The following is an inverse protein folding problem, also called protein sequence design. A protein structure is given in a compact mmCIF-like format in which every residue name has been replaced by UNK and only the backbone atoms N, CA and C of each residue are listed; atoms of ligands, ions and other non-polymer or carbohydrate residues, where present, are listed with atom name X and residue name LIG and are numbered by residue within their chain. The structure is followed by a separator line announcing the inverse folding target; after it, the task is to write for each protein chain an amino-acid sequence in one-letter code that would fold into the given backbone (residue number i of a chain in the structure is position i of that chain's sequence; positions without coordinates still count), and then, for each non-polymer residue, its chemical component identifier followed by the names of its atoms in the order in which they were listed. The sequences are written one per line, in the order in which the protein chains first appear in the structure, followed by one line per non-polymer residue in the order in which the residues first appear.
data_IF_996034319170
#
_entry.id   IF_996034319170
#
_cell.length_a   1.000
_cell.length_b   1.000
_cell.length_c   1.000
_cell.angle_alpha   90.00
_cell.angle_beta   90.00
_cell.angle_gamma   90.00
#
_symmetry.space_group_name_H-M   'P 1'
#
loop_
_entity.id
_entity.type
_entity.pdbx_description
1 polymer ?
#
# COMPACT_ATOMS: atom_id res chain seq x y z
N UNK A 1 -29.21 -12.96 -23.95
CA UNK A 1 -28.07 -13.40 -24.65
C UNK A 1 -26.79 -12.20 -23.37
N UNK A 2 -26.98 -11.18 -23.67
CA UNK A 2 -26.36 -10.45 -22.19
C UNK A 2 -26.11 -10.58 -20.70
N UNK A 3 -27.40 -10.80 -20.47
CA UNK A 3 -28.34 -11.31 -19.00
C UNK A 3 -27.40 -12.77 -18.34
N UNK A 4 -27.61 -13.19 -19.73
CA UNK A 4 -26.96 -14.89 -19.39
C UNK A 4 -25.49 -15.25 -19.27
N UNK A 5 -25.16 -14.07 -20.39
CA UNK A 5 -23.73 -14.18 -20.10
C UNK A 5 -23.05 -13.13 -18.86
N UNK A 6 -23.94 -12.77 -18.09
CA UNK A 6 -23.56 -11.75 -16.93
C UNK A 6 -23.66 -13.33 -15.66
N UNK A 7 -24.93 -14.20 -16.23
CA UNK A 7 -25.19 -15.13 -14.98
C UNK A 7 -23.31 -16.33 -14.96
N UNK A 8 -23.44 -16.33 -16.39
CA UNK A 8 -22.23 -17.85 -16.89
C UNK A 8 -21.15 -17.26 -16.10
N UNK A 9 -20.75 -15.87 -15.92
CA UNK A 9 -19.18 -14.90 -15.81
C UNK A 9 -19.26 -14.56 -14.36
N UNK A 10 -20.17 -14.84 -13.57
CA UNK A 10 -19.86 -14.66 -11.91
C UNK A 10 -18.84 -15.66 -11.71
N UNK A 11 -17.57 -14.82 -10.92
CA UNK A 11 -16.92 -15.47 -10.56
C UNK A 11 -16.97 -16.24 -9.13
N UNK A 12 -16.32 -17.45 -9.34
CA UNK A 12 -16.59 -18.45 -8.14
C UNK A 12 -16.08 -17.82 -7.12
N UNK A 13 -16.64 -18.04 -5.79
CA UNK A 13 -16.39 -17.03 -4.64
C UNK A 13 -15.34 -17.59 -4.17
N UNK A 14 -14.80 -19.06 -4.31
CA UNK A 14 -13.33 -19.28 -4.24
C UNK A 14 -12.03 -18.20 -4.74
N UNK A 15 -12.17 -18.31 -5.81
CA UNK A 15 -11.39 -17.67 -7.20
C UNK A 15 -11.79 -15.56 -6.43
N UNK A 16 -12.69 -15.79 -6.18
CA UNK A 16 -12.45 -14.13 -5.67
C UNK A 16 -11.80 -14.01 -4.44
N UNK A 17 -11.39 -15.06 -3.70
CA UNK A 17 -10.49 -14.68 -2.21
C UNK A 17 -9.25 -14.85 -2.59
N UNK A 18 -9.07 -16.02 -3.44
CA UNK A 18 -7.67 -16.29 -4.28
C UNK A 18 -6.98 -14.89 -5.48
N UNK A 19 -7.97 -14.43 -5.85
CA UNK A 19 -7.88 -13.13 -6.69
C UNK A 19 -7.11 -12.02 -5.69
N UNK A 20 -7.66 -11.96 -4.79
CA UNK A 20 -7.13 -10.93 -3.97
C UNK A 20 -6.02 -11.41 -2.28
N UNK A 21 -5.58 -12.42 -2.44
CA UNK A 21 -4.33 -12.85 -1.29
C UNK A 21 -3.23 -12.64 -2.95
N UNK A 22 -3.33 -12.29 -4.49
CA UNK A 22 -2.02 -12.15 -5.22
C UNK A 22 -2.13 -11.19 -5.24
N UNK A 23 -3.31 -10.26 -5.33
CA UNK A 23 -3.44 -8.65 -5.19
C UNK A 23 -2.24 -8.06 -3.51
N UNK A 24 -2.66 -8.86 -3.09
CA UNK A 24 -2.18 -8.91 -0.94
C UNK A 24 -0.33 -9.13 -1.39
N UNK A 25 -0.30 -10.00 -1.97
CA UNK A 25 1.18 -10.75 -2.42
C UNK A 25 1.91 -9.70 -2.90
N UNK A 26 1.35 -9.47 -3.98
CA UNK A 26 1.92 -8.69 -5.22
C UNK A 26 2.53 -7.05 -4.66
N UNK A 27 1.32 -6.47 -3.38
CA UNK A 27 1.34 -5.07 -2.68
C UNK A 27 2.76 -5.04 -1.89
N UNK A 28 2.45 -6.66 -0.68
CA UNK A 28 3.19 -6.41 0.18
C UNK A 28 4.77 -6.49 -0.89
N UNK A 29 5.07 -7.39 -1.46
CA UNK A 29 6.69 -7.51 -2.33
C UNK A 29 6.73 -5.92 -2.64
N UNK A 30 5.67 -5.77 -3.97
CA UNK A 30 6.30 -4.41 -4.22
C UNK A 30 6.61 -2.88 -3.30
N UNK A 31 5.87 -3.08 -2.13
CA UNK A 31 6.26 -1.89 -1.49
C UNK A 31 7.24 -2.47 -0.46
N UNK A 32 7.37 -3.43 0.12
CA UNK A 32 8.93 -3.97 0.46
C UNK A 32 10.22 -3.29 0.01
N UNK A 33 10.15 -2.86 -1.50
CA UNK A 33 11.54 -2.89 -2.01
C UNK A 33 12.16 -1.54 -1.47
N UNK A 34 11.09 -0.13 -1.12
CA UNK A 34 11.12 0.96 -0.81
C UNK A 34 11.58 0.41 0.82
N UNK A 35 12.18 0.24 1.94
CA UNK A 35 12.42 -0.01 3.06
C UNK A 35 14.16 -0.86 2.81
N UNK A 36 13.69 -1.82 1.73
CA UNK A 36 15.08 -2.54 1.37
C UNK A 36 15.75 -1.50 0.48
N UNK A 37 15.70 -0.79 -0.40
CA UNK A 37 16.63 0.27 -0.58
C UNK A 37 17.05 1.24 0.10
N UNK A 38 16.25 1.62 1.16
CA UNK A 38 16.46 2.52 2.65
C UNK A 38 17.93 1.92 3.30
N UNK A 39 17.39 0.23 3.61
CA UNK A 39 18.44 -0.39 4.86
C UNK A 39 19.85 -0.22 3.95
N UNK A 40 19.64 -0.43 2.71
CA UNK A 40 21.14 -0.45 1.97
C UNK A 40 21.52 1.33 0.83
N UNK A 41 21.08 2.04 2.09
CA UNK A 41 21.27 3.01 1.89
C UNK A 41 21.06 4.09 2.78
N UNK A 42 21.50 3.99 3.88
CA UNK A 42 21.16 4.46 5.32
C UNK A 42 21.93 5.76 5.15
N UNK A 43 22.69 6.22 4.38
CA UNK A 43 22.99 7.85 3.82
C UNK A 43 21.47 8.82 3.84
N UNK A 44 20.92 8.18 3.43
CA UNK A 44 19.51 8.40 2.72
C UNK A 44 18.65 8.95 3.78
N UNK A 45 18.70 8.03 4.81
CA UNK A 45 17.55 8.35 5.73
C UNK A 45 17.41 9.51 7.08
N UNK A 46 18.91 10.43 7.15
CA UNK A 46 18.84 11.81 7.29
C UNK A 46 18.23 12.76 6.48
N UNK A 47 18.64 12.29 5.38
CA UNK A 47 18.46 13.50 4.55
C UNK A 47 16.14 13.66 4.38
N UNK A 48 16.13 12.16 4.02
CA UNK A 48 14.61 12.20 4.25
C UNK A 48 13.84 12.80 5.19
N UNK A 49 14.73 12.98 7.47
CA UNK A 49 14.59 13.08 7.88
C UNK A 49 14.13 15.05 7.52
N UNK A 50 15.64 15.16 7.30
CA UNK A 50 15.69 16.92 6.63
C UNK A 50 14.32 17.36 5.97
N UNK A 51 14.01 16.80 5.00
CA UNK A 51 12.67 16.85 4.08
C UNK A 51 11.22 17.11 5.04
N UNK A 52 11.41 16.23 5.98
CA UNK A 52 10.34 15.75 6.78
C UNK A 52 10.24 17.48 7.81
N UNK A 53 11.51 17.38 8.20
CA UNK A 53 11.52 18.55 9.18
C UNK A 53 11.50 19.95 8.28
N UNK A 54 11.73 20.10 7.02
CA UNK A 54 11.23 21.30 6.05
C UNK A 54 9.53 21.64 6.44
N UNK A 55 9.14 20.34 5.88
CA UNK A 55 7.73 20.63 5.65
C UNK A 55 6.83 20.61 6.91
N UNK A 56 7.65 20.63 8.52
CA UNK A 56 7.10 21.26 9.64
C UNK A 56 7.26 20.05 10.73
N UNK A 57 7.27 19.06 9.95
CA UNK A 57 7.31 17.99 11.10
C UNK A 57 8.31 17.79 12.22
N UNK A 58 7.72 17.60 13.40
CA UNK A 58 8.82 17.40 14.73
C UNK A 58 9.84 15.90 14.23
N UNK A 59 11.22 16.16 14.32
CA UNK A 59 11.70 14.77 15.13
C UNK A 59 11.64 13.74 13.67
N UNK A 60 11.87 15.04 12.32
CA UNK A 60 12.23 14.22 11.31
C UNK A 60 13.12 13.10 10.64
N UNK A 61 13.77 12.67 11.67
CA UNK A 61 14.94 11.43 10.93
C UNK A 61 14.48 10.44 11.60
N UNK A 62 13.77 10.60 13.28
CA UNK A 62 12.70 9.61 13.77
C UNK A 62 12.27 8.95 12.86
N UNK A 63 11.22 10.11 12.24
CA UNK A 63 9.64 9.87 11.79
C UNK A 63 10.78 9.39 9.80
N UNK A 64 11.64 9.60 9.79
CA UNK A 64 11.77 9.06 8.39
C UNK A 64 12.19 7.36 8.67
N UNK A 65 12.85 6.73 9.81
CA UNK A 65 12.88 5.78 10.33
C UNK A 65 12.03 4.62 10.77
N UNK A 66 10.41 5.66 11.26
CA UNK A 66 9.30 4.89 11.32
C UNK A 66 8.90 4.89 10.43
N UNK A 67 8.54 5.35 8.97
CA UNK A 67 8.32 5.30 8.07
C UNK A 67 9.04 3.87 7.11
N UNK A 68 9.92 3.84 7.61
CA UNK A 68 10.71 2.28 7.26
C UNK A 68 10.43 1.21 7.58
N UNK A 69 10.21 0.86 9.05
CA UNK A 69 10.08 0.43 9.91
C UNK A 69 8.39 -0.25 9.63
N UNK A 70 7.80 0.57 9.42
CA UNK A 70 6.10 0.73 9.54
C UNK A 70 6.12 0.01 7.84
N UNK A 71 6.73 0.34 6.71
CA UNK A 71 6.40 -0.19 5.79
C UNK A 71 7.30 -1.56 5.50
N UNK A 72 8.13 -1.99 6.56
CA UNK A 72 8.58 -3.60 6.45
C UNK A 72 7.78 -4.29 7.22
N UNK A 73 7.21 -3.99 8.64
CA UNK A 73 6.50 -4.47 9.44
C UNK A 73 5.00 -5.09 8.57
N UNK A 74 4.48 -3.65 7.78
CA UNK A 74 3.07 -4.33 7.20
C UNK A 74 3.21 -5.08 6.04
N UNK A 75 4.19 -5.33 5.15
CA UNK A 75 4.58 -5.94 4.01
C UNK A 75 4.68 -7.16 4.49
N UNK A 76 6.27 -7.33 5.72
CA UNK A 76 5.76 -8.39 6.35
C UNK A 76 4.70 -9.21 6.92
N UNK A 77 3.73 -8.46 7.56
CA UNK A 77 2.59 -9.17 7.80
C UNK A 77 1.65 -9.23 6.73
N UNK A 78 1.13 -8.74 6.02
CA UNK A 78 0.79 -9.18 4.25
C UNK A 78 1.21 -10.17 3.63
N UNK A 79 2.87 -10.51 3.61
CA UNK A 79 3.11 -11.86 3.27
C UNK A 79 2.75 -12.71 3.71
N UNK A 80 2.71 -12.67 5.42
CA UNK A 80 2.69 -13.90 6.32
C UNK A 80 0.80 -14.03 6.54
N UNK A 81 0.18 -13.55 5.50
CA UNK A 81 -1.32 -13.37 6.41
C UNK A 81 -1.51 -13.11 7.44
N UNK A 82 -1.26 -11.97 7.94
CA UNK A 82 -1.12 -11.97 9.56
C UNK A 82 -1.63 -10.19 9.80
N UNK A 83 -2.45 -10.12 11.00
CA UNK A 83 -2.73 -8.43 10.48
C UNK A 83 -2.82 -7.92 9.77
N UNK A 84 -3.72 -8.43 8.70
CA UNK A 84 -4.15 -7.98 6.97
C UNK A 84 -4.45 -6.31 7.16
N UNK A 85 -5.52 -6.12 8.33
CA UNK A 85 -6.06 -5.02 7.89
C UNK A 85 -4.96 -3.89 8.77
N UNK A 86 -4.81 -4.07 9.82
CA UNK A 86 -3.70 -3.15 10.43
C UNK A 86 -2.10 -2.82 9.68
N UNK A 87 -2.02 -4.00 8.62
CA UNK A 87 -0.55 -3.57 7.56
C UNK A 87 -1.35 -3.20 7.04
N UNK A 88 -2.19 -3.14 5.82
CA UNK A 88 -2.96 -1.98 5.22
C UNK A 88 -3.18 -1.07 5.17
N UNK A 89 -3.30 -0.11 6.91
CA UNK A 89 -3.44 0.52 7.13
C UNK A 89 -2.63 1.58 7.60
N UNK A 90 -1.59 0.86 7.76
CA UNK A 90 -0.21 0.98 7.93
C UNK A 90 0.27 1.89 6.57
N UNK A 91 0.18 0.89 5.66
CA UNK A 91 0.84 1.03 4.34
C UNK A 91 0.17 2.18 3.57
N UNK A 92 -1.17 2.52 3.67
CA UNK A 92 -2.04 3.25 3.23
C UNK A 92 -1.84 4.79 4.01
N UNK A 93 -1.53 4.87 5.12
CA UNK A 93 -0.50 6.15 5.45
C UNK A 93 0.57 6.33 4.85
N UNK A 94 1.08 5.83 4.66
CA UNK A 94 2.73 5.76 4.05
C UNK A 94 2.34 6.46 2.67
N UNK A 95 2.27 5.48 1.52
CA UNK A 95 1.48 5.97 0.90
C UNK A 95 0.34 7.30 0.19
N UNK A 96 -0.21 7.41 0.98
CA UNK A 96 -0.78 8.56 0.65
C UNK A 96 0.34 9.99 1.30
N UNK A 97 0.61 9.60 2.08
CA UNK A 97 1.87 10.85 2.38
C UNK A 97 2.87 10.96 1.28
N UNK A 98 3.41 9.65 0.77
CA UNK A 98 3.68 9.60 -0.61
C UNK A 98 3.44 10.65 -1.29
N UNK A 99 2.16 10.16 -2.11
CA UNK A 99 1.29 10.48 -3.07
C UNK A 99 1.20 12.85 -3.07
N UNK A 100 0.61 12.82 -1.87
CA UNK A 100 0.65 14.11 -1.40
C UNK A 100 1.81 14.54 -1.26
N UNK A 101 2.83 14.69 -0.67
CA UNK A 101 3.97 15.30 0.00
C UNK A 101 5.25 15.07 -1.18
N UNK A 102 5.63 13.81 -2.14
CA UNK A 102 6.58 13.45 -3.10
C UNK A 102 6.04 13.38 -3.98
N UNK A 103 5.22 12.72 -4.47
CA UNK A 103 5.07 12.85 -6.07
C UNK A 103 3.49 13.60 -6.64
N UNK A 104 2.70 14.78 -5.91
CA UNK A 104 1.63 15.34 -6.30
C UNK A 104 2.60 16.57 -7.22
N UNK A 105 4.14 17.42 -6.85
CA UNK A 105 4.25 18.38 -7.77
C UNK A 105 4.64 17.73 -8.92
N UNK A 106 5.00 16.32 -9.15
CA UNK A 106 5.28 15.28 -10.94
C UNK A 106 3.83 15.32 -11.69
N UNK A 107 2.30 15.80 -11.28
CA UNK A 107 1.62 15.31 -11.73
C UNK A 107 1.06 13.67 -11.68
N UNK A 108 0.42 13.47 -12.88
CA UNK A 108 -0.30 12.19 -12.98
C UNK A 108 0.82 11.25 -13.36
N UNK A 109 1.25 11.38 -14.22
CA UNK A 109 2.06 10.59 -14.99
C UNK A 109 3.46 9.86 -14.82
N UNK A 110 3.54 8.55 -14.77
CA UNK A 110 4.97 7.90 -14.34
C UNK A 110 5.71 7.58 -15.62
N UNK A 111 5.14 7.10 -16.95
CA UNK A 111 5.64 7.27 -17.48
C UNK A 111 5.27 8.17 -18.94
N UNK A 112 5.71 8.52 -20.02
CA UNK A 112 5.00 9.05 -21.62
C UNK A 112 5.39 11.03 -21.15
N UNK A 113 4.14 11.60 -20.67
CA UNK A 113 4.17 13.29 -21.05
C UNK A 113 4.77 13.20 -19.52
N UNK A 114 5.12 12.86 -18.35
CA UNK A 114 5.40 12.91 -17.12
C UNK A 114 6.45 11.62 -16.58
N UNK A 115 6.94 11.98 -15.19
CA UNK A 115 8.07 10.63 -14.54
C UNK A 115 7.73 11.12 -13.12
N UNK A 116 7.70 10.39 -12.17
CA UNK A 116 7.57 10.36 -11.10
C UNK A 116 6.26 10.63 -10.19
N UNK A 117 5.17 10.71 -10.87
CA UNK A 117 3.62 11.13 -11.47
C UNK A 117 2.88 10.14 -9.75
N UNK A 118 1.83 10.48 -9.84
CA UNK A 118 0.78 9.98 -8.97
C UNK A 118 0.27 8.62 -9.48
N UNK A 119 0.21 8.12 -10.86
CA UNK A 119 -0.81 6.81 -11.19
C UNK A 119 -0.20 5.50 -10.10
N UNK A 120 1.20 5.40 -10.27
CA UNK A 120 1.50 4.29 -9.49
C UNK A 120 1.02 4.17 -8.28
N UNK A 121 1.21 5.13 -7.74
CA UNK A 121 0.78 4.99 -6.10
C UNK A 121 -0.47 5.37 -5.74
N UNK A 122 -1.63 5.88 -6.82
CA UNK A 122 -3.18 5.50 -6.78
C UNK A 122 -3.31 3.82 -6.59
N UNK A 123 -2.43 3.52 -7.64
CA UNK A 123 -3.35 1.71 -7.83
C UNK A 123 -2.45 0.97 -6.89
N UNK A 124 -1.77 1.44 -6.19
CA UNK A 124 -0.78 0.92 -4.21
C UNK A 124 -2.10 1.34 -3.62
N UNK A 125 -2.53 2.37 -3.49
CA UNK A 125 -3.68 3.07 -2.40
C UNK A 125 -5.01 2.12 -3.07
N UNK A 126 -5.61 1.92 -4.05
CA UNK A 126 -6.88 1.07 -4.27
C UNK A 126 -6.56 -0.08 -3.77
N UNK A 127 -5.31 -0.84 -4.50
CA UNK A 127 -5.02 -2.57 -4.58
C UNK A 127 -5.24 -2.70 -2.95
N UNK A 128 -4.51 -1.38 -1.72
CA UNK A 128 -4.50 -1.61 -0.34
C UNK A 128 -6.07 -1.88 0.24
N UNK A 129 -6.83 -1.05 -0.42
CA UNK A 129 -7.82 -0.50 -0.08
C UNK A 129 -8.93 -1.91 -0.42
N UNK A 130 -8.68 -2.20 -1.17
CA UNK A 130 -9.30 -3.41 -1.40
C UNK A 130 -9.01 -4.71 -0.73
N UNK A 131 -7.63 -4.93 -0.54
CA UNK A 131 -7.22 -5.43 0.27
C UNK A 131 -7.55 -5.86 1.79
N UNK A 132 -7.34 -4.84 2.53
CA UNK A 132 -8.25 -4.31 4.00
C UNK A 132 -9.33 -5.06 3.87
N UNK A 133 -10.50 -4.38 2.95
CA UNK A 133 -12.29 -4.49 2.59
C UNK A 133 -12.30 -5.74 2.24
N UNK A 134 -11.58 -6.79 1.83
CA UNK A 134 -11.37 -8.29 1.58
C UNK A 134 -11.44 -8.75 3.13
N UNK A 135 -10.28 -8.37 3.81
CA UNK A 135 -9.50 -9.07 5.25
C UNK A 135 -10.00 -8.49 6.34
N UNK A 136 -11.27 -7.85 5.86
CA UNK A 136 -12.20 -6.63 7.21
C UNK A 136 -13.10 -7.81 8.05
N UNK A 137 -12.78 -7.44 9.65
CA UNK A 137 -13.63 -8.39 10.19
C UNK A 137 -14.91 -8.58 10.04
N UNK A 138 -15.37 -9.39 9.71
CA UNK A 138 -16.97 -9.77 9.61
C UNK A 138 -16.72 -10.13 11.01
N UNK A 139 -18.35 -8.96 11.82
CA UNK A 139 -19.31 -9.63 13.18
C UNK A 139 -18.99 -10.91 13.32
N UNK A 140 -19.23 -11.78 14.10
CA UNK A 140 -19.86 -13.15 14.09
C UNK A 140 -21.35 -13.29 14.55
N UNK A 141 -21.92 -13.00 13.25
CA UNK A 141 -23.39 -13.49 13.80
C UNK A 141 -23.62 -14.36 14.05
N UNK A 142 -23.52 -15.23 15.70
CA UNK A 142 -24.07 -16.17 15.96
C UNK A 142 -25.57 -16.38 15.69
N UNK A 143 -25.83 -17.52 14.73
CA UNK A 143 -26.79 -17.56 14.42
C UNK A 143 -28.18 -18.39 15.54
N UNK A 144 -28.96 -17.48 15.64
CA UNK A 144 -29.91 -17.66 16.62
C UNK A 144 -30.85 -19.17 16.58
#
# INVERSE_FOLDING_TARGET
MIQQWYKLNQANPANQHRGMDIVRIGVALIILMHPLHGYTHLANIPKFGEFLAELGYPFGTALAWLVLLVQTASSLALLANRLVVPACIGHIIVVCFGLLHVHSHYGWYVVGPGQGGMEWGFILLTSLLGVMWAYWPQQYKKDK
#
